data_IF_174520441372
#
_entry.id   IF_174520441372
#
_cell.length_a   1.000
_cell.length_b   1.000
_cell.length_c   1.000
_cell.angle_alpha   90.00
_cell.angle_beta   90.00
_cell.angle_gamma   90.00
#
_symmetry.space_group_name_H-M   'P 1'
#
loop_
_entity.id
_entity.type
_entity.pdbx_description
1 polymer ?
#
# COMPACT_ATOMS: atom_id res chain seq x y z
N UNK A 1 -6.31 -17.60 -1.33
CA UNK A 1 -5.74 -16.38 -2.01
C UNK A 1 -5.84 -16.45 -3.44
N UNK A 2 -6.42 -15.72 -4.75
CA UNK A 2 -6.15 -15.59 -5.77
C UNK A 2 -5.12 -14.94 -6.59
N UNK A 3 -4.63 -15.11 -7.37
CA UNK A 3 -3.43 -14.11 -8.05
C UNK A 3 -3.94 -13.41 -9.32
N UNK A 4 -3.65 -12.14 -9.00
CA UNK A 4 -3.33 -10.79 -9.54
C UNK A 4 -2.70 -10.28 -10.44
N UNK A 5 -2.37 -10.63 -11.77
CA UNK A 5 -1.75 -9.89 -12.08
C UNK A 5 -1.98 -8.30 -13.73
N UNK A 6 -1.21 -7.76 -13.52
CA UNK A 6 -1.21 -6.40 -14.67
C UNK A 6 -0.26 -6.47 -15.26
N UNK A 7 -0.30 -6.77 -16.27
CA UNK A 7 0.70 -6.38 -17.39
C UNK A 7 0.93 -4.95 -18.26
N UNK A 8 -0.13 -3.93 -17.79
CA UNK A 8 0.30 -2.79 -18.40
C UNK A 8 0.56 -1.74 -17.15
N UNK A 9 0.89 -2.28 -15.89
CA UNK A 9 1.31 -1.82 -14.46
C UNK A 9 2.49 -2.79 -13.82
N UNK A 10 2.77 -3.37 -14.90
CA UNK A 10 3.70 -4.59 -14.42
C UNK A 10 4.08 -4.99 -12.62
N UNK A 11 2.69 -5.51 -12.61
CA UNK A 11 3.01 -6.10 -11.11
C UNK A 11 1.79 -7.23 -10.84
N UNK A 12 1.67 -8.11 -10.12
CA UNK A 12 1.11 -8.98 -9.28
C UNK A 12 1.61 -9.03 -8.20
N UNK A 13 0.34 -10.15 -7.34
CA UNK A 13 0.00 -9.95 -6.30
C UNK A 13 -1.11 -11.43 -5.60
N UNK A 14 -1.07 -11.79 -4.54
CA UNK A 14 -2.27 -12.56 -4.19
C UNK A 14 -2.91 -12.14 -3.13
N UNK A 15 -4.11 -11.92 -3.64
CA UNK A 15 -5.06 -11.43 -2.70
C UNK A 15 -6.01 -12.30 -2.35
N UNK A 16 -6.91 -12.27 -0.89
CA UNK A 16 -8.39 -13.06 -0.70
C UNK A 16 -8.96 -13.08 -1.76
N UNK A 17 -9.69 -14.21 -1.85
CA UNK A 17 -10.67 -14.35 -2.96
C UNK A 17 -11.54 -13.96 -3.15
N UNK A 18 -12.25 -13.06 -2.01
CA UNK A 18 -13.49 -12.27 -1.50
C UNK A 18 -13.10 -10.70 -2.18
N UNK A 19 -11.81 -10.63 -2.32
CA UNK A 19 -11.54 -8.65 -2.35
C UNK A 19 -12.03 -8.89 -3.77
N UNK A 20 -12.72 -7.65 -4.01
CA UNK A 20 -12.90 -7.25 -5.36
C UNK A 20 -12.25 -6.14 -6.46
N UNK A 21 -11.88 -6.19 -7.43
CA UNK A 21 -11.06 -5.05 -7.80
C UNK A 21 -12.08 -3.58 -8.22
N UNK A 22 -11.39 -2.58 -7.80
CA UNK A 22 -12.37 -1.27 -8.35
C UNK A 22 -11.20 -0.76 -8.52
N UNK A 23 -12.25 1.11 -9.63
CA UNK A 23 -11.29 1.46 -10.46
C UNK A 23 -10.13 2.20 -9.66
N UNK A 24 -9.41 2.80 -10.15
CA UNK A 24 -8.77 4.53 -9.00
C UNK A 24 -9.17 5.17 -8.88
N UNK A 25 -9.16 6.42 -8.11
CA UNK A 25 -9.67 7.35 -7.65
C UNK A 25 -9.07 8.68 -7.71
N UNK A 26 -9.12 9.34 -9.00
CA UNK A 26 -7.81 10.43 -9.40
C UNK A 26 -7.92 11.24 -8.43
N UNK A 27 -9.06 11.93 -7.52
CA UNK A 27 -9.29 12.86 -6.67
C UNK A 27 -8.70 12.42 -5.50
N UNK A 28 -7.99 11.35 -4.89
CA UNK A 28 -7.18 10.59 -4.14
C UNK A 28 -6.09 10.92 -4.68
N UNK A 29 -5.28 10.73 -5.59
CA UNK A 29 -4.00 10.51 -5.79
C UNK A 29 -4.25 10.31 -7.60
N UNK A 30 -3.55 11.01 -8.41
CA UNK A 30 -3.11 11.30 -9.51
C UNK A 30 -2.24 9.40 -10.04
N UNK A 31 -1.56 8.91 -9.00
CA UNK A 31 -0.92 7.91 -9.74
C UNK A 31 -1.31 6.41 -8.82
N UNK A 32 -2.33 6.82 -8.42
CA UNK A 32 -3.28 5.62 -7.68
C UNK A 32 -3.56 4.40 -9.43
N UNK A 33 -3.08 3.52 -8.72
CA UNK A 33 -3.50 2.47 -10.36
C UNK A 33 -5.05 1.24 -10.07
N UNK A 34 -5.10 0.86 -9.03
CA UNK A 34 -6.35 0.06 -9.12
C UNK A 34 -6.49 -0.35 -7.19
N UNK A 35 -7.64 -0.13 -7.35
CA UNK A 35 -8.04 -0.86 -5.33
C UNK A 35 -8.42 -2.22 -5.18
N UNK A 36 -8.60 -2.42 -4.56
CA UNK A 36 -9.20 -3.61 -4.08
C UNK A 36 -9.96 -3.67 -2.74
N UNK A 37 -10.93 -4.03 -2.47
CA UNK A 37 -12.39 -3.45 -1.42
C UNK A 37 -12.58 -4.92 -0.96
N UNK A 38 -12.40 -5.13 0.27
CA UNK A 38 -13.41 -6.45 1.04
C UNK A 38 -15.01 -6.14 0.38
N UNK A 39 -15.76 -7.65 0.07
CA UNK A 39 -16.95 -7.54 -0.64
C UNK A 39 -17.76 -7.39 0.55
N UNK A 40 -17.82 -7.67 1.80
CA UNK A 40 -18.67 -7.54 2.65
C UNK A 40 -19.00 -5.99 3.69
N UNK A 41 -18.04 -4.93 3.29
CA UNK A 41 -18.39 -3.41 3.83
C UNK A 41 -17.68 -2.81 4.10
N UNK A 42 -16.94 -2.84 3.38
CA UNK A 42 -15.76 -1.47 2.71
C UNK A 42 -14.88 -1.30 4.40
N UNK A 43 -14.50 -2.42 5.31
CA UNK A 43 -13.72 -1.78 6.21
C UNK A 43 -12.42 -2.09 5.86
N UNK A 44 -12.03 -2.58 4.79
CA UNK A 44 -10.50 -3.02 4.09
C UNK A 44 -10.80 -2.57 2.58
N UNK A 45 -9.27 -1.87 3.01
CA UNK A 45 -8.99 -1.35 1.35
C UNK A 45 -7.34 -1.49 1.11
N UNK A 46 -7.13 -1.97 -0.20
CA UNK A 46 -5.84 -1.86 -0.20
C UNK A 46 -5.78 -1.05 -1.88
N UNK A 47 -4.80 -0.24 -2.43
CA UNK A 47 -4.67 0.36 -3.14
C UNK A 47 -3.20 0.38 -3.54
N UNK A 48 -3.03 -0.01 -4.90
CA UNK A 48 -1.81 0.01 -5.80
C UNK A 48 -1.47 1.75 -6.06
N UNK A 49 -0.19 2.44 -5.86
CA UNK A 49 0.23 3.33 -6.57
C UNK A 49 1.72 3.20 -6.99
N UNK A 50 1.73 3.68 -8.09
CA UNK A 50 3.06 4.17 -8.65
C UNK A 50 3.55 5.16 -9.28
N UNK A 51 4.36 5.78 -8.86
CA UNK A 51 5.22 7.08 -8.36
C UNK A 51 6.61 7.58 -8.96
N UNK A 52 6.54 8.33 -9.81
CA UNK A 52 8.19 8.74 -9.48
C UNK A 52 9.16 8.77 -8.73
N UNK A 53 10.31 8.04 -9.01
CA UNK A 53 11.39 7.67 -7.93
C UNK A 53 12.79 8.97 -8.27
N UNK A 54 12.56 10.10 -7.30
CA UNK A 54 13.96 10.68 -7.09
C UNK A 54 15.00 9.62 -6.90
N UNK A 55 15.82 9.54 -7.69
CA UNK A 55 17.54 8.34 -7.87
C UNK A 55 18.21 9.41 -6.46
N UNK A 56 18.08 10.58 -6.29
CA UNK A 56 18.52 11.07 -5.12
C UNK A 56 17.92 10.78 -3.15
N UNK A 57 16.98 10.02 -3.72
CA UNK A 57 15.45 10.18 -2.59
C UNK A 57 16.05 8.59 -1.90
N UNK A 58 16.37 8.10 -1.25
CA UNK A 58 15.91 6.34 -0.60
C UNK A 58 14.61 6.23 -0.37
N UNK A 59 14.54 5.24 -0.38
CA UNK A 59 12.68 4.61 -0.44
C UNK A 59 12.09 5.60 1.50
N UNK A 60 13.22 5.60 2.72
CA UNK A 60 12.70 6.09 3.97
C UNK A 60 12.20 7.41 3.70
N UNK A 61 13.46 8.47 2.27
CA UNK A 61 12.86 9.35 2.61
C UNK A 61 11.63 9.78 1.32
N UNK A 62 11.48 9.01 0.69
CA UNK A 62 10.16 8.82 0.13
C UNK A 62 9.13 8.58 1.33
N UNK A 63 9.06 7.67 2.12
CA UNK A 63 8.47 7.47 3.27
C UNK A 63 7.98 8.92 4.38
N UNK A 64 8.81 9.38 4.27
CA UNK A 64 9.36 10.52 5.48
C UNK A 64 8.54 11.70 4.51
N UNK A 65 8.80 11.82 3.71
CA UNK A 65 8.01 12.87 2.59
C UNK A 65 6.35 12.70 2.80
N UNK A 66 5.57 11.20 1.95
CA UNK A 66 4.64 10.97 2.59
C UNK A 66 4.29 11.17 3.83
N UNK A 67 4.45 10.59 5.04
CA UNK A 67 4.15 10.95 6.63
C UNK A 67 4.28 12.45 6.30
N UNK A 68 4.79 13.44 5.93
CA UNK A 68 4.90 15.01 5.99
C UNK A 68 3.15 15.19 5.70
N UNK A 69 2.51 14.56 4.98
CA UNK A 69 1.55 14.84 3.89
C UNK A 69 0.38 14.60 4.99
N UNK A 70 0.37 13.02 4.84
CA UNK A 70 -0.50 12.29 5.57
C UNK A 70 -0.46 12.81 7.31
N UNK A 71 0.78 13.29 8.00
CA UNK A 71 0.04 14.39 9.53
C UNK A 71 -0.80 15.58 9.08
N UNK A 72 -0.83 16.02 7.76
CA UNK A 72 -1.69 17.27 7.67
C UNK A 72 -2.73 16.96 7.31
N UNK A 73 -2.84 15.67 7.08
CA UNK A 73 -4.59 14.87 6.98
C UNK A 73 -5.06 14.33 7.79
N UNK A 74 -4.18 14.71 9.16
CA UNK A 74 -4.97 14.10 10.23
C UNK A 74 -4.48 12.40 10.82
N UNK A 75 -3.47 12.12 10.04
CA UNK A 75 -3.23 11.18 10.50
C UNK A 75 -1.85 11.07 11.36
N UNK A 76 -1.14 10.26 12.29
CA UNK A 76 -0.46 10.10 12.99
C UNK A 76 0.06 8.94 13.67
N UNK A 77 0.69 8.91 14.60
CA UNK A 77 1.51 7.43 15.24
C UNK A 77 2.31 6.23 14.31
N UNK A 78 3.24 7.19 13.48
CA UNK A 78 3.65 6.87 12.48
C UNK A 78 4.91 5.89 13.38
N UNK A 79 5.25 4.65 12.60
CA UNK A 79 6.51 3.46 12.92
C UNK A 79 6.99 3.21 11.37
N UNK A 80 8.17 3.91 11.07
CA UNK A 80 8.78 3.42 10.12
C UNK A 80 9.79 1.83 10.11
N UNK A 81 9.95 1.09 9.54
CA UNK A 81 11.07 0.19 9.40
C UNK A 81 11.60 -0.43 8.30
N UNK A 82 12.80 -0.85 8.09
CA UNK A 82 13.30 -1.57 6.94
C UNK A 82 12.36 -2.91 6.47
N UNK A 83 11.97 -3.33 5.55
CA UNK A 83 11.53 -4.60 4.93
C UNK A 83 11.97 -5.31 3.93
N UNK A 84 11.28 -6.22 3.33
CA UNK A 84 11.86 -6.95 2.00
C UNK A 84 10.91 -7.81 1.72
N UNK A 85 10.63 -7.32 0.21
CA UNK A 85 9.32 -8.04 -0.57
C UNK A 85 9.95 -8.70 -1.82
N UNK A 86 9.97 -10.05 -1.53
CA UNK A 86 10.56 -10.87 -3.24
C UNK A 86 12.40 -10.53 -3.33
N UNK A 87 12.67 -10.59 -2.34
CA UNK A 87 14.29 -10.21 -2.28
C UNK A 87 14.47 -8.75 -2.29
N UNK A 88 13.58 -7.75 -2.47
CA UNK A 88 13.61 -6.53 -2.87
C UNK A 88 13.91 -5.28 -1.40
N UNK A 89 14.48 -4.90 -1.05
CA UNK A 89 14.65 -3.64 -0.04
C UNK A 89 13.19 -2.83 -0.75
N UNK A 90 12.67 -2.75 0.98
CA UNK A 90 11.33 -2.17 0.84
C UNK A 90 11.40 -1.22 2.33
N UNK A 91 10.40 -0.51 2.20
CA UNK A 91 9.97 0.29 3.50
C UNK A 91 8.77 0.24 3.93
N UNK A 92 8.68 0.20 5.09
CA UNK A 92 7.05 0.18 5.87
C UNK A 92 6.58 1.08 6.81
N UNK A 93 5.67 1.67 6.43
CA UNK A 93 5.26 2.80 7.17
C UNK A 93 4.06 2.38 7.65
N UNK A 94 3.66 2.21 8.82
CA UNK A 94 2.40 2.45 9.66
C UNK A 94 1.89 3.75 10.30
N UNK A 95 0.81 3.68 10.53
CA UNK A 95 0.20 4.99 10.65
C UNK A 95 -1.57 4.55 11.27
N UNK A 96 -1.93 5.42 12.25
CA UNK A 96 -3.21 5.26 12.08
C UNK A 96 -4.30 6.80 11.98
N UNK A 97 -5.53 6.83 11.85
CA UNK A 97 -6.51 7.99 11.84
C UNK A 97 -7.55 7.72 13.06
N UNK A 98 -7.66 8.74 13.68
CA UNK A 98 -8.86 8.57 14.74
C UNK A 98 -9.92 9.20 13.81
N UNK A 99 -11.10 7.76 13.55
CA UNK A 99 -13.04 8.81 13.48
C UNK A 99 -13.64 8.50 14.47
N UNK A 100 -14.75 8.77 13.91
CA UNK A 100 -16.48 8.85 14.98
C UNK A 100 -16.26 7.35 15.10
N UNK A 101 -16.47 6.75 14.62
CA UNK A 101 -16.25 5.29 15.03
C UNK A 101 -15.24 4.18 15.62
N UNK A 102 -13.80 4.77 15.57
CA UNK A 102 -12.88 4.16 16.57
C UNK A 102 -11.38 4.47 15.59
N UNK A 103 -10.83 3.57 15.18
CA UNK A 103 -9.54 3.98 14.54
C UNK A 103 -9.21 3.38 13.11
N UNK A 104 -8.59 4.18 11.80
CA UNK A 104 -8.37 3.63 10.54
C UNK A 104 -6.86 3.13 10.90
N UNK A 105 -6.64 2.08 10.78
CA UNK A 105 -4.83 1.86 10.72
C UNK A 105 -4.33 1.28 9.33
N UNK A 106 -3.50 1.73 9.30
CA UNK A 106 -2.93 1.52 7.74
C UNK A 106 -1.50 0.90 7.89
N UNK A 107 -0.92 0.52 6.47
CA UNK A 107 0.29 -0.06 6.26
C UNK A 107 0.32 0.37 5.02
N UNK A 108 1.55 0.87 4.86
CA UNK A 108 2.50 0.93 3.16
C UNK A 108 3.36 0.15 3.13
N UNK A 109 3.52 -0.10 2.30
CA UNK A 109 4.85 -0.46 1.96
C UNK A 109 5.15 0.10 0.59
N UNK A 110 6.98 0.81 0.31
CA UNK A 110 7.33 1.33 -0.44
C UNK A 110 8.18 0.56 -1.61
N UNK A 111 8.11 0.23 -2.11
CA UNK A 111 9.30 -0.87 -3.12
C UNK A 111 10.12 -0.01 -4.59
N UNK A 112 11.39 0.26 -4.48
CA UNK A 112 11.65 0.59 -5.91
C UNK A 112 11.46 -0.40 -7.09
N UNK A 113 11.52 0.23 -8.49
CA UNK A 113 11.53 -0.55 -9.64
C UNK A 113 12.12 0.59 -10.29
N UNK A 114 13.67 0.68 -10.73
CA UNK A 114 13.86 1.80 -11.50
C UNK A 114 13.72 3.05 -10.80
N UNK A 115 13.21 4.00 -11.77
CA UNK A 115 13.03 5.07 -11.90
C UNK A 115 11.47 5.52 -11.09
N UNK A 116 10.99 4.34 -11.09
CA UNK A 116 9.54 4.49 -10.06
C UNK A 116 9.71 3.73 -8.85
N UNK A 117 8.60 3.80 -7.93
CA UNK A 117 8.20 2.87 -7.39
C UNK A 117 6.83 3.04 -6.50
N UNK A 118 6.89 1.26 -6.17
CA UNK A 118 5.59 1.24 -6.29
C UNK A 118 5.36 1.36 -4.48
N UNK A 119 3.74 2.46 -3.97
CA UNK A 119 3.61 1.91 -2.81
C UNK A 119 2.31 0.85 -2.93
N UNK A 120 2.22 0.01 -2.19
CA UNK A 120 1.02 -0.92 -1.35
C UNK A 120 0.41 -0.38 -0.29
N UNK A 121 -0.67 0.08 -0.25
CA UNK A 121 -1.35 0.67 0.61
C UNK A 121 -2.51 0.07 1.19
N UNK A 122 -2.31 -0.46 2.75
CA UNK A 122 -3.64 -1.13 3.21
C UNK A 122 -4.42 0.07 4.35
N UNK A 123 -5.40 -0.47 4.10
CA UNK A 123 -6.46 0.46 5.75
C UNK A 123 -7.25 -0.51 5.90
N UNK A 124 -7.32 -0.38 7.35
CA UNK A 124 -8.33 -1.62 7.95
C UNK A 124 -9.03 -0.39 9.25
N UNK A 125 -10.49 -1.26 9.60
CA UNK A 125 -11.05 -0.82 11.17
C UNK A 125 -10.45 -1.72 11.82
N UNK A 126 -9.53 -2.91 11.47
CA UNK A 126 -10.00 -4.52 12.12
C UNK A 126 -7.88 -4.46 12.23
N UNK A 127 -6.99 -3.98 12.49
CA UNK A 127 -6.48 -4.28 12.35
C UNK A 127 -5.24 -5.39 12.84
N UNK A 128 -6.00 -5.90 14.11
CA UNK A 128 -5.63 -7.33 14.89
C UNK A 128 -6.26 -8.41 13.73
N UNK A 129 -6.82 -8.71 13.03
CA UNK A 129 -7.41 -9.72 12.42
C UNK A 129 -6.93 -9.03 10.70
N UNK A 130 -7.02 -7.70 10.27
CA UNK A 130 -6.07 -7.74 8.87
C UNK A 130 -5.01 -7.44 8.84
N UNK A 131 -3.64 -7.16 9.62
CA UNK A 131 -2.49 -6.66 9.22
C UNK A 131 -1.90 -8.12 8.90
N UNK A 132 -2.21 -9.10 9.97
CA UNK A 132 -1.33 -10.50 9.32
C UNK A 132 -1.91 -10.85 7.81
N UNK A 133 -3.02 -10.78 7.22
CA UNK A 133 -3.47 -10.74 5.45
C UNK A 133 -3.15 -9.45 5.02
N UNK A 134 -2.42 -8.69 5.02
CA UNK A 134 -1.97 -7.47 4.17
C UNK A 134 -0.63 -8.21 4.49
N UNK A 135 0.31 -8.55 4.80
CA UNK A 135 1.66 -9.07 5.29
C UNK A 135 1.85 -9.92 4.02
N UNK A 136 0.68 -10.62 4.33
CA UNK A 136 0.48 -11.90 3.21
C UNK A 136 0.43 -11.13 1.90
N UNK A 137 -0.59 -10.61 1.34
CA UNK A 137 -0.58 -9.95 0.25
C UNK A 137 0.90 -9.08 -0.37
N UNK A 138 1.25 -8.31 0.90
CA UNK A 138 2.62 -7.75 1.04
C UNK A 138 3.90 -8.51 0.15
N UNK A 139 4.17 -10.08 0.97
CA UNK A 139 4.93 -10.75 0.46
C UNK A 139 4.62 -11.40 -1.10
N UNK A 140 3.36 -11.27 -1.61
CA UNK A 140 3.34 -11.88 -2.83
C UNK A 140 3.75 -10.58 -3.48
N UNK A 141 3.80 -9.36 -3.51
CA UNK A 141 3.84 -8.31 -4.35
C UNK A 141 5.30 -8.66 -5.16
N UNK A 142 4.82 -8.46 -6.57
CA UNK A 142 6.06 -8.87 -7.35
C UNK A 142 5.80 -7.40 -8.83
N UNK A 143 7.25 -7.42 -8.40
CA UNK A 143 7.39 -6.25 -9.81
C UNK A 143 7.83 -7.57 -11.28
N UNK A 144 7.07 -6.90 -12.09
CA UNK A 144 7.29 -7.95 -13.63
C UNK A 144 8.19 -7.02 -14.22
N UNK A 145 9.19 -7.56 -14.51
CA UNK A 145 10.34 -7.06 -15.54
C UNK A 145 10.33 -7.50 -17.02
N UNK A 146 10.39 -6.82 -17.90
CA UNK A 146 11.20 -7.65 -19.16
C UNK A 146 11.92 -8.44 -19.08
#
# INVERSE_FOLDING_TARGET
>A
MRHFESPEWKFALDIPKCWNTAPPVPANSPYELIRFVSHEDGQHLTIIFREPHDPAWTLKQQAEKRQEILARNGYGGFVGREAIIKSRPAWRLDFDKPEIWGIWSCRYYFVAAGTLFYRVGFGTSDKAGMFPVFDRVAKSFTIITE
#
